data_IF_839324043545
#
_entry.id   IF_839324043545
#
_cell.length_a   1.000
_cell.length_b   1.000
_cell.length_c   1.000
_cell.angle_alpha   90.00
_cell.angle_beta   90.00
_cell.angle_gamma   90.00
#
_symmetry.space_group_name_H-M   'P 1'
#
loop_
_entity.id
_entity.type
_entity.pdbx_description
1 polymer ?
#
# COMPACT_ATOMS: atom_id res chain seq x y z
N UNK A 1 -2.50 2.51 5.84
CA UNK A 1 -1.81 2.73 5.48
C UNK A 1 -2.15 2.90 3.67
N UNK A 2 -3.18 2.32 3.10
CA UNK A 2 -3.68 2.75 1.61
C UNK A 2 -4.30 3.55 1.62
N UNK A 3 -5.20 4.17 2.50
CA UNK A 3 -5.68 5.99 2.13
C UNK A 3 -4.67 6.92 2.32
N UNK A 4 -4.08 6.66 3.56
CA UNK A 4 -2.76 7.37 3.93
C UNK A 4 -1.79 7.76 2.99
N UNK A 5 -1.28 6.47 2.03
CA UNK A 5 -0.35 6.71 1.08
C UNK A 5 -0.91 6.84 0.11
N UNK A 6 -2.81 6.85 -0.22
CA UNK A 6 -2.88 7.31 -1.66
C UNK A 6 -3.05 9.09 -1.31
N UNK A 7 -3.81 9.24 -0.18
CA UNK A 7 -3.82 10.52 0.14
C UNK A 7 -2.96 11.82 -0.10
N UNK A 8 -1.63 10.92 -0.32
CA UNK A 8 -0.28 12.12 0.55
C UNK A 8 0.57 12.79 -0.77
N UNK A 9 -0.33 13.65 -1.50
CA UNK A 9 -0.07 13.88 -2.59
C UNK A 9 1.43 12.90 -3.94
N UNK A 10 1.67 13.42 -4.66
CA UNK A 10 2.30 12.98 -5.94
C UNK A 10 3.79 11.89 -5.67
N UNK A 11 4.24 12.59 -4.22
CA UNK A 11 5.63 11.95 -4.05
C UNK A 11 5.53 10.82 -2.83
N UNK A 12 4.06 9.91 -3.04
CA UNK A 12 3.28 8.51 -2.27
C UNK A 12 3.64 7.93 -3.16
N UNK A 13 2.39 7.94 -3.89
CA UNK A 13 1.45 6.37 -4.84
C UNK A 13 1.48 7.50 -6.43
N UNK A 14 1.91 8.75 -6.44
CA UNK A 14 2.35 9.49 -7.24
C UNK A 14 0.56 10.40 -8.08
N UNK A 15 -0.24 10.41 -6.90
CA UNK A 15 -1.66 11.39 -7.25
C UNK A 15 -1.75 12.36 -6.39
N UNK A 16 -2.12 13.43 -7.10
CA UNK A 16 -2.48 14.55 -6.25
C UNK A 16 -4.20 14.88 -6.99
N UNK A 17 -5.15 15.01 -5.67
CA UNK A 17 -6.66 14.25 -6.12
C UNK A 17 -6.94 16.32 -6.37
N UNK A 18 -6.06 17.02 -5.93
CA UNK A 18 -6.71 18.59 -5.90
C UNK A 18 -6.51 18.77 -7.35
N UNK A 19 -4.95 18.60 -7.68
CA UNK A 19 -4.52 18.93 -8.91
C UNK A 19 -5.24 17.71 -10.35
N UNK A 20 -5.84 17.22 -9.57
CA UNK A 20 -6.29 16.23 -10.78
C UNK A 20 -5.21 15.25 -11.64
N UNK A 21 -3.74 15.26 -11.14
CA UNK A 21 -2.26 14.56 -11.43
C UNK A 21 -2.00 13.43 -10.85
N UNK A 22 -1.52 12.19 -12.02
CA UNK A 22 -0.91 10.87 -11.79
C UNK A 22 0.14 11.14 -12.46
N UNK A 23 1.39 10.67 -11.70
CA UNK A 23 2.53 10.04 -12.22
C UNK A 23 2.69 8.97 -11.91
N UNK A 24 2.70 8.09 -13.10
CA UNK A 24 2.86 6.47 -13.23
C UNK A 24 4.04 6.46 -12.85
N UNK A 25 4.80 5.53 -12.70
CA UNK A 25 6.09 5.09 -12.23
C UNK A 25 5.70 3.84 -13.60
N UNK A 26 6.88 4.18 -14.37
CA UNK A 26 7.17 3.51 -16.03
C UNK A 26 5.77 3.32 -16.40
N UNK A 27 5.56 2.36 -16.34
CA UNK A 27 3.61 2.05 -17.13
C UNK A 27 2.81 2.33 -16.14
N UNK A 28 3.00 2.29 -15.05
CA UNK A 28 2.14 2.62 -14.00
C UNK A 28 0.95 0.71 -13.75
N UNK A 29 1.60 -0.53 -14.22
CA UNK A 29 1.24 -1.59 -14.40
C UNK A 29 1.62 -2.27 -13.05
N UNK A 30 2.71 -2.04 -12.71
CA UNK A 30 3.05 -2.82 -11.59
C UNK A 30 2.47 -3.17 -10.41
N UNK A 31 2.24 -4.16 -9.82
CA UNK A 31 1.28 -4.43 -8.66
C UNK A 31 2.27 -4.05 -7.52
N UNK A 32 1.48 -3.71 -6.45
CA UNK A 32 1.64 -4.18 -5.29
C UNK A 32 1.06 -4.04 -3.94
N UNK A 33 1.33 -4.93 -3.22
CA UNK A 33 0.78 -5.11 -2.16
C UNK A 33 0.59 -3.98 -0.76
N UNK A 34 -0.84 -3.44 -0.44
CA UNK A 34 -1.21 -2.75 0.12
C UNK A 34 -2.22 -2.73 1.20
N UNK A 35 -2.08 -1.87 2.56
CA UNK A 35 -3.12 -2.67 3.51
C UNK A 35 -3.79 -1.54 4.22
N UNK A 36 -5.10 -1.42 4.31
CA UNK A 36 -5.65 -0.47 5.31
C UNK A 36 -5.32 -0.59 6.79
N UNK A 37 -5.50 0.71 7.50
CA UNK A 37 -5.15 0.66 8.79
C UNK A 37 -6.10 -0.24 9.87
N UNK A 38 -7.13 -0.72 9.77
CA UNK A 38 -8.32 -1.54 10.11
C UNK A 38 -7.91 -2.64 9.75
N UNK A 39 -7.59 -3.01 8.52
CA UNK A 39 -7.08 -4.35 8.46
C UNK A 39 -5.78 -5.02 9.23
N UNK A 40 -5.02 -4.14 8.56
CA UNK A 40 -3.52 -4.07 10.25
C UNK A 40 -4.25 -4.89 11.69
N UNK A 41 -4.78 -3.43 12.06
CA UNK A 41 -5.74 -3.39 13.40
C UNK A 41 -6.06 -5.11 13.43
N UNK A 42 -6.91 -5.43 12.40
CA UNK A 42 -7.65 -6.86 12.90
C UNK A 42 -6.46 -7.99 12.64
N UNK A 43 -5.67 -7.81 11.88
CA UNK A 43 -4.60 -9.10 11.76
C UNK A 43 -3.50 -9.18 13.02
N UNK A 44 -3.25 -7.84 13.75
CA UNK A 44 -2.72 -7.38 15.29
C UNK A 44 -3.58 -8.56 16.02
N UNK A 45 -4.81 -8.35 16.08
CA UNK A 45 -5.46 -9.14 17.18
C UNK A 45 -5.54 -10.04 16.76
N UNK A 46 -6.51 -10.89 15.90
CA UNK A 46 -6.38 -12.16 15.14
C UNK A 46 -5.07 -12.87 15.81
N UNK A 47 -3.92 -12.44 15.24
CA UNK A 47 -2.52 -13.02 15.52
C UNK A 47 -2.14 -13.04 17.40
N UNK A 48 -2.27 -12.21 17.64
CA UNK A 48 -2.21 -12.09 19.18
C UNK A 48 -3.32 -13.02 20.28
N UNK A 49 -4.65 -13.20 19.32
CA UNK A 49 -5.52 -14.14 19.95
C UNK A 49 -5.00 -15.80 19.49
N UNK A 50 -4.46 -16.10 19.11
CA UNK A 50 -3.55 -17.16 18.67
C UNK A 50 -3.25 -17.93 20.38
N UNK A 51 -3.10 -19.29 20.50
CA UNK A 51 -2.81 -19.89 21.80
C UNK A 51 -0.70 -19.59 21.37
N UNK A 52 -0.27 -19.55 22.94
CA UNK A 52 0.95 -19.49 22.41
C UNK A 52 1.56 -20.50 22.21
N UNK A 53 1.67 -21.57 22.55
CA UNK A 53 2.01 -23.08 22.43
C UNK A 53 1.25 -23.85 21.64
N UNK A 54 1.44 -25.32 21.07
CA UNK A 54 0.84 -26.36 20.91
C UNK A 54 0.33 -26.69 21.69
N UNK A 55 -0.98 -27.47 21.94
CA UNK A 55 -1.13 -28.63 22.65
C UNK A 55 -0.26 -29.61 23.29
N UNK A 56 0.08 -30.86 22.43
CA UNK A 56 1.04 -31.74 22.28
C UNK A 56 2.18 -32.02 21.24
N UNK A 57 2.44 -32.93 20.99
CA UNK A 57 3.29 -32.92 19.79
C UNK A 57 2.58 -33.22 19.28
N UNK A 58 2.10 -33.50 18.64
CA UNK A 58 1.30 -33.83 17.94
C UNK A 58 0.00 -32.96 17.02
N UNK A 59 0.52 -31.44 17.99
CA UNK A 59 -0.52 -30.73 17.16
C UNK A 59 -0.15 -29.98 16.12
N UNK A 60 -0.30 -30.10 15.17
CA UNK A 60 0.50 -29.13 13.82
C UNK A 60 -0.56 -28.04 13.90
N UNK A 61 -1.34 -27.53 14.16
CA UNK A 61 -2.18 -26.14 14.00
C UNK A 61 -1.35 -25.35 13.70
N UNK A 62 -1.84 -24.56 12.78
CA UNK A 62 -0.77 -23.14 11.95
C UNK A 62 -0.98 -22.09 12.74
N UNK A 63 -2.46 -21.56 13.44
CA UNK A 63 -2.96 -21.30 14.32
C UNK A 63 -2.27 -20.84 15.75
N UNK A 64 -1.06 -20.81 15.75
CA UNK A 64 -0.30 -20.80 17.00
C UNK A 64 0.88 -19.72 17.36
N UNK A 65 0.75 -19.12 18.02
CA UNK A 65 1.57 -17.94 18.02
C UNK A 65 3.19 -18.48 17.73
N UNK A 66 3.77 -19.71 18.32
CA UNK A 66 4.88 -19.79 18.09
C UNK A 66 5.11 -19.83 17.32
N UNK A 67 5.07 -20.55 16.74
CA UNK A 67 4.57 -20.60 14.95
C UNK A 67 5.01 -19.34 14.01
N UNK A 68 5.25 -17.99 14.61
CA UNK A 68 5.54 -16.80 14.38
C UNK A 68 6.73 -16.12 14.81
N UNK A 69 7.53 -17.21 15.71
CA UNK A 69 8.52 -16.77 16.50
C UNK A 69 9.67 -16.08 15.72
N UNK A 70 10.29 -14.82 15.38
CA UNK A 70 10.98 -14.36 14.91
C UNK A 70 11.01 -14.92 13.17
N UNK A 71 9.38 -15.00 12.55
CA UNK A 71 9.05 -14.52 11.16
C UNK A 71 7.97 -13.71 10.72
N UNK A 72 8.28 -12.92 9.89
CA UNK A 72 7.34 -12.37 9.33
C UNK A 72 5.65 -12.86 8.87
N UNK A 73 4.50 -12.19 9.65
CA UNK A 73 3.69 -12.14 9.07
C UNK A 73 3.20 -11.17 7.97
N UNK A 74 2.64 -11.95 6.61
CA UNK A 74 2.53 -11.03 5.93
C UNK A 74 0.76 -10.93 5.29
N UNK A 75 0.60 -9.96 5.61
CA UNK A 75 -0.99 -9.45 5.42
C UNK A 75 -1.03 -8.69 4.41
N UNK A 76 -2.45 -8.84 3.57
CA UNK A 76 -2.78 -7.33 2.37
C UNK A 76 -3.97 -7.20 2.15
N UNK A 77 -5.03 -5.95 1.89
CA UNK A 77 -5.99 -6.08 1.81
C UNK A 77 -6.37 -5.97 0.18
N UNK A 78 -5.09 -5.25 -0.33
CA UNK A 78 -5.05 -5.42 -2.07
C UNK A 78 -3.88 -5.52 -2.43
N UNK A 79 -4.05 -6.00 -3.61
CA UNK A 79 -2.58 -6.31 -4.42
C UNK A 79 -3.17 -5.55 -5.82
N UNK A 80 -2.72 -4.51 -5.60
CA UNK A 80 -3.18 -3.38 -6.89
C UNK A 80 -1.82 -2.29 -7.93
N UNK A 81 -2.17 -1.57 -8.36
CA UNK A 81 -1.04 -1.03 -9.24
C UNK A 81 -1.45 -0.24 -9.22
N UNK A 82 -0.78 1.28 -9.68
CA UNK A 82 -1.29 2.32 -9.76
C UNK A 82 -2.16 2.81 -11.28
N UNK A 83 -2.21 2.13 -12.15
CA UNK A 83 -3.35 2.03 -13.23
C UNK A 83 -5.36 1.78 -12.14
N UNK A 84 -4.72 0.60 -11.46
CA UNK A 84 -6.10 0.01 -10.72
C UNK A 84 -6.57 1.11 -9.84
N UNK A 85 -5.64 1.82 -8.97
CA UNK A 85 -5.85 2.94 -8.05
C UNK A 85 -6.42 4.13 -8.95
N UNK A 86 -5.64 4.39 -9.97
CA UNK A 86 -6.64 5.52 -10.85
C UNK A 86 -7.61 5.54 -11.05
N UNK A 87 -8.16 3.84 -11.90
CA UNK A 87 -9.24 3.18 -12.46
C UNK A 87 -10.17 4.22 -11.08
N UNK A 88 -9.82 2.97 -9.89
CA UNK A 88 -11.31 3.30 -8.62
C UNK A 88 -10.97 4.80 -8.46
N UNK A 89 -10.49 6.14 -8.00
CA UNK A 89 -10.10 6.70 -8.06
C UNK A 89 -11.09 7.75 -9.16
N UNK A 90 -11.35 7.46 -10.32
CA UNK A 90 -12.18 7.89 -11.29
C UNK A 90 -13.56 7.38 -11.18
N UNK A 91 -13.60 5.77 -10.61
CA UNK A 91 -15.14 5.87 -10.01
C UNK A 91 -15.49 6.46 -8.77
N UNK A 92 -14.71 6.83 -8.01
CA UNK A 92 -15.28 7.37 -6.49
C UNK A 92 -15.60 8.62 -6.66
N UNK A 93 -14.55 9.22 -7.95
CA UNK A 93 -14.84 11.10 -7.87
C UNK A 93 -16.06 10.64 -8.82
N UNK A 94 -16.29 9.87 -9.82
CA UNK A 94 -16.93 10.50 -11.18
C UNK A 94 -16.72 11.58 -12.01
N UNK A 95 -15.29 11.42 -12.37
CA UNK A 95 -14.28 11.83 -12.94
C UNK A 95 -14.02 10.84 -14.64
N UNK A 96 -13.47 11.21 -15.67
CA UNK A 96 -12.71 10.45 -16.59
C UNK A 96 -11.54 10.58 -16.76
N UNK A 97 -10.84 10.14 -17.72
CA UNK A 97 -9.48 9.94 -17.94
C UNK A 97 -9.06 11.99 -18.52
N UNK A 98 -9.50 12.21 -19.08
CA UNK A 98 -9.61 13.91 -19.96
C UNK A 98 -9.80 14.71 -18.70
N UNK A 99 -10.30 14.51 -17.32
CA UNK A 99 -10.24 15.54 -16.35
C UNK A 99 -9.00 15.42 -15.36
N UNK A 100 -7.76 14.45 -16.40
CA UNK A 100 -6.67 14.15 -15.69
C UNK A 100 -5.21 14.66 -15.68
N UNK A 101 -4.49 15.20 -15.78
CA UNK A 101 -3.06 15.52 -15.94
C UNK A 101 -2.52 13.83 -15.50
N UNK A 102 -2.03 13.24 -16.93
CA UNK A 102 -1.18 12.04 -16.70
C UNK A 102 0.08 12.33 -16.96
N UNK A 103 1.23 11.96 -15.90
CA UNK A 103 2.21 11.91 -16.33
C UNK A 103 3.37 10.64 -16.32
N UNK A 104 4.23 10.61 -16.77
CA UNK A 104 5.34 8.80 -16.30
C UNK A 104 6.37 9.47 -15.99
N UNK A 105 6.88 8.72 -15.40
CA UNK A 105 8.40 8.77 -14.81
C UNK A 105 9.19 7.66 -14.33
N UNK A 106 10.62 7.28 -14.65
CA UNK A 106 10.93 6.10 -14.49
C UNK A 106 11.47 5.83 -13.17
N UNK A 107 11.42 5.06 -12.71
CA UNK A 107 10.54 4.45 -10.77
C UNK A 107 12.10 4.33 -10.51
N UNK A 108 13.27 4.11 -10.74
CA UNK A 108 14.76 4.02 -10.46
C UNK A 108 14.99 5.47 -10.54
N UNK A 109 15.21 5.87 -11.51
CA UNK A 109 15.23 7.58 -11.54
C UNK A 109 14.44 8.58 -10.33
N UNK A 110 13.32 8.44 -10.02
CA UNK A 110 12.64 8.61 -8.87
C UNK A 110 13.57 8.41 -7.91
N UNK A 111 13.56 7.08 -7.65
CA UNK A 111 14.20 6.05 -6.59
C UNK A 111 15.44 7.13 -6.15
N UNK A 112 16.36 7.14 -7.22
CA UNK A 112 17.87 7.85 -7.09
C UNK A 112 17.76 9.47 -6.44
N UNK A 113 16.66 10.11 -6.98
CA UNK A 113 16.18 11.43 -7.04
C UNK A 113 15.91 11.55 -5.05
N UNK A 114 15.06 10.29 -4.92
CA UNK A 114 14.58 10.56 -3.38
C UNK A 114 15.92 10.42 -2.64
N UNK A 115 16.87 9.86 -2.62
CA UNK A 115 18.32 9.51 -1.97
C UNK A 115 18.85 10.64 -2.11
N UNK A 116 19.31 11.47 -3.36
CA UNK A 116 19.77 12.90 -3.36
C UNK A 116 18.99 13.72 -2.91
N UNK A 117 17.89 14.21 -2.31
CA UNK A 117 16.78 14.80 -1.77
C UNK A 117 17.41 14.50 -0.22
N UNK A 118 16.97 13.20 0.37
CA UNK A 118 17.34 12.76 1.43
C UNK A 118 18.55 13.32 2.00
N UNK A 119 20.00 13.00 0.90
CA UNK A 119 21.09 13.17 1.44
C UNK A 119 21.38 15.01 1.66
N UNK A 120 20.75 15.84 0.91
CA UNK A 120 20.50 17.16 1.13
C UNK A 120 19.47 17.62 1.98
N UNK A 121 19.42 16.52 3.25
CA UNK A 121 18.52 17.27 4.43
C UNK A 121 17.13 17.04 4.16
N UNK A 122 16.74 17.30 3.18
CA UNK A 122 15.33 17.51 2.11
C UNK A 122 14.11 15.90 3.22
N UNK A 123 13.50 15.95 3.65
CA UNK A 123 12.88 14.48 4.13
C UNK A 123 11.98 13.99 3.22
N UNK A 124 11.32 14.78 2.52
CA UNK A 124 10.44 14.33 1.08
C UNK A 124 11.12 13.41 0.46
N UNK A 125 12.32 13.50 0.27
CA UNK A 125 12.97 12.32 0.05
C UNK A 125 13.23 10.95 0.52
N UNK A 126 12.82 11.11 1.27
CA UNK A 126 12.57 9.45 2.21
C UNK A 126 11.39 8.95 1.97
N UNK A 127 10.08 9.58 1.60
CA UNK A 127 8.98 8.97 1.13
C UNK A 127 9.32 8.59 -0.36
N UNK A 128 9.60 9.84 -1.01
CA UNK A 128 9.63 9.56 -2.85
C UNK A 128 10.75 8.05 -3.16
N UNK A 129 11.54 7.87 -2.13
CA UNK A 129 12.64 6.61 -1.99
C UNK A 129 11.71 5.56 -1.73
N UNK A 130 10.90 5.76 -0.42
CA UNK A 130 10.55 4.54 0.06
C UNK A 130 9.25 4.17 -0.95
N UNK A 131 8.65 4.90 -1.15
CA UNK A 131 7.40 4.29 -2.26
C UNK A 131 7.87 4.11 -3.81
N UNK A 132 8.57 4.70 -3.87
CA UNK A 132 9.61 4.27 -5.56
C UNK A 132 9.87 2.81 -5.20
N UNK A 133 10.46 2.90 -4.44
CA UNK A 133 11.31 0.79 -3.90
C UNK A 133 9.87 -0.18 -4.32
N UNK A 134 9.10 0.11 -3.98
CA UNK A 134 7.66 -0.78 -3.76
C UNK A 134 7.46 -1.01 -5.12
N UNK A 135 7.72 -0.30 -5.96
CA UNK A 135 7.08 -0.58 -7.33
C UNK A 135 8.50 -0.69 -8.36
N UNK A 136 9.36 -1.44 -8.08
CA UNK A 136 10.28 -2.12 -8.91
C UNK A 136 10.69 -3.16 -9.21
N UNK A 137 11.01 -3.04 -10.47
CA UNK A 137 11.16 -4.60 -11.46
C UNK A 137 11.20 -5.66 -10.77
N UNK A 138 11.93 -5.83 -9.46
CA UNK A 138 12.41 -7.15 -9.15
C UNK A 138 11.11 -7.70 -7.93
N UNK A 139 10.00 -6.93 -8.24
CA UNK A 139 8.71 -7.53 -7.33
C UNK A 139 8.75 -7.43 -6.33
N UNK A 140 9.78 -6.39 -5.84
CA UNK A 140 9.79 -6.06 -4.01
C UNK A 140 8.22 -5.79 -3.37
N UNK A 141 7.50 -5.22 -4.46
CA UNK A 141 6.00 -5.10 -3.78
C UNK A 141 4.98 -6.09 -3.56
N UNK A 142 5.36 -7.08 -4.81
CA UNK A 142 4.00 -8.35 -4.69
C UNK A 142 5.00 -9.15 -3.74
N UNK A 143 4.51 -8.70 -2.21
CA UNK A 143 4.64 -10.25 -1.46
C UNK A 143 4.06 -11.08 -1.23
N UNK A 144 2.54 -11.21 -1.70
CA UNK A 144 1.77 -11.49 -1.85
C UNK A 144 2.17 -12.81 -2.96
N UNK A 145 2.24 -12.72 -4.16
CA UNK A 145 2.67 -13.79 -5.23
C UNK A 145 4.04 -14.43 -4.81
N UNK A 146 4.60 -13.40 -3.98
CA UNK A 146 6.49 -14.42 -3.94
C UNK A 146 6.48 -15.13 -2.69
N UNK A 147 6.25 -14.96 -1.96
CA UNK A 147 5.94 -15.61 -0.35
C UNK A 147 4.87 -15.46 0.41
N UNK A 148 3.28 -15.56 -0.66
CA UNK A 148 2.16 -15.47 0.57
C UNK A 148 1.47 -14.95 1.39
N UNK A 149 0.38 -14.19 2.02
CA UNK A 149 -0.07 -13.84 2.73
C UNK A 149 -1.18 -14.66 4.10
N UNK A 150 -1.06 -14.45 5.24
CA UNK A 150 -1.61 -15.07 6.01
C UNK A 150 -3.30 -14.82 6.59
N UNK A 151 -3.48 -14.08 5.65
CA UNK A 151 -5.19 -13.62 5.36
C UNK A 151 -5.92 -14.44 6.08
N UNK A 152 -6.33 -15.68 5.14
CA UNK A 152 -7.00 -16.44 5.47
C UNK A 152 -7.22 -17.18 6.74
N UNK A 153 -5.34 -17.21 7.47
CA UNK A 153 -4.97 -17.90 8.55
C UNK A 153 -5.98 -17.20 9.99
N UNK A 154 -5.84 -15.99 9.37
CA UNK A 154 -6.04 -15.16 10.40
C UNK A 154 -7.46 -14.59 10.22
N UNK A 155 -8.26 -15.25 9.49
CA UNK A 155 -9.69 -14.47 9.38
C UNK A 155 -9.90 -13.44 8.79
N UNK A 156 -8.87 -12.64 8.18
CA UNK A 156 -9.54 -11.18 7.98
C UNK A 156 -10.17 -10.96 6.46
N UNK A 157 -11.52 -10.33 7.30
CA UNK A 157 -11.73 -10.49 5.46
C UNK A 157 -11.70 -9.58 4.33
N UNK A 158 -12.47 -9.75 3.19
CA UNK A 158 -12.27 -8.77 2.10
C UNK A 158 -12.18 -7.41 2.43
N UNK A 159 -11.55 -6.52 1.93
CA UNK A 159 -12.30 -4.53 2.08
C UNK A 159 -12.65 -4.70 0.61
N UNK A 160 -13.59 -3.47 0.66
CA UNK A 160 -14.02 -3.00 -0.79
C UNK A 160 -12.80 -2.03 -0.73
N UNK A 161 -12.40 -1.93 -2.39
CA UNK A 161 -11.22 -1.20 -2.91
C UNK A 161 -12.08 0.45 -3.13
N UNK A 162 -13.08 0.33 -3.61
CA UNK A 162 -13.46 1.99 -4.04
C UNK A 162 -13.96 2.51 -2.66
N UNK A 163 -14.50 2.17 -1.76
CA UNK A 163 -14.56 2.58 -0.72
C UNK A 163 -13.57 2.75 0.31
N UNK A 164 -12.77 2.23 0.56
CA UNK A 164 -11.07 2.58 0.77
C UNK A 164 -10.09 3.72 -0.36
N UNK A 165 -10.64 3.88 -1.66
CA UNK A 165 -10.34 4.76 -2.64
C UNK A 165 -11.18 5.87 -1.74
N UNK A 166 -12.00 6.11 -2.33
CA UNK A 166 -13.32 7.10 -1.65
C UNK A 166 -12.76 7.61 -0.43
N UNK A 167 -12.24 7.23 0.35
CA UNK A 167 -11.50 7.09 1.95
C UNK A 167 -10.14 7.74 2.03
N UNK A 168 -9.41 7.47 0.66
CA UNK A 168 -8.13 8.31 0.65
C UNK A 168 -8.59 9.43 -0.44
N UNK A 169 -9.48 9.69 -0.76
CA UNK A 169 -10.06 11.20 -1.60
C UNK A 169 -10.54 12.47 -0.17
N UNK A 170 -11.16 11.41 0.13
CA UNK A 170 -11.91 12.49 1.49
C UNK A 170 -10.65 12.65 2.17
N UNK A 171 -9.89 12.16 2.64
CA UNK A 171 -8.43 12.62 3.12
C UNK A 171 -7.93 13.56 2.92
N UNK A 172 -7.14 13.41 1.43
CA UNK A 172 -6.61 14.79 0.72
C UNK A 172 -7.45 15.64 0.86
N UNK A 173 -8.85 15.63 0.60
CA UNK A 173 -9.33 17.11 0.93
C UNK A 173 -9.66 17.60 2.24
N UNK A 174 -9.51 16.85 3.59
CA UNK A 174 -9.34 17.40 4.43
C UNK A 174 -7.76 17.73 5.25
N UNK A 175 -6.75 17.53 4.33
CA UNK A 175 -5.02 17.53 4.35
C UNK A 175 -4.69 18.96 3.85
N UNK A 176 -5.53 19.15 2.87
CA UNK A 176 -5.87 20.81 2.23
C UNK A 176 -5.73 21.49 2.95
N UNK A 177 -6.21 21.92 4.43
CA UNK A 177 -6.22 22.94 5.19
C UNK A 177 -5.11 22.95 6.20
N UNK A 178 -3.88 21.63 6.06
CA UNK A 178 -3.32 21.60 6.94
C UNK A 178 -1.55 21.87 7.29
N UNK A 179 -1.18 22.39 5.75
CA UNK A 179 -0.06 23.15 5.54
C UNK A 179 -0.24 24.31 4.61
#
# INVERSE_FOLDING_TARGET
>A
EYEYSLAGTEWRYGFDFRERKVTFYDDGTRKVNTSTWPQIGRAVAALLAFRILPDDENDHSEAVLSNFKNKRCYISSFLVSQKDMWESAMRVTGTEESDWTVTYEDVQERYKRGIEMLQKGDRVGFGQMMYARSFFPDGAGDYETTKGISNKLLGLPKEDFDECTKGAVERAEKMAGTY
#
